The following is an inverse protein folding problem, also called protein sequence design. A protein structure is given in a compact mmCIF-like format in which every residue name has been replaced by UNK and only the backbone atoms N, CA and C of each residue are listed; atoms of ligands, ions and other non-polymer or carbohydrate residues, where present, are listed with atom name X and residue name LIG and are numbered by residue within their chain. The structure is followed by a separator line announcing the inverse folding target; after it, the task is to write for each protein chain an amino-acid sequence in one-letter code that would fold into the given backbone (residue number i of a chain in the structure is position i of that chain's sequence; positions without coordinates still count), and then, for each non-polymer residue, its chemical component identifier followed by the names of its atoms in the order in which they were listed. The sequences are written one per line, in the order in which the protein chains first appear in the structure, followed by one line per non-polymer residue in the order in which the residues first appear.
data_IF_080182398263
#
_entry.id   IF_080182398263
#
_cell.length_a   1.000
_cell.length_b   1.000
_cell.length_c   1.000
_cell.angle_alpha   90.00
_cell.angle_beta   90.00
_cell.angle_gamma   90.00
#
_symmetry.space_group_name_H-M   'P 1'
#
loop_
_entity.id
_entity.type
_entity.pdbx_description
1 polymer ?
#
# COMPACT_ATOMS: atom_id res chain seq x y z
N UNK A 1 -11.68 -12.45 -2.07
CA UNK A 1 -12.98 -12.92 -2.12
C UNK A 1 -13.64 -13.04 -0.60
N UNK A 2 -15.00 -11.66 -0.97
CA UNK A 2 -15.55 -11.68 0.05
C UNK A 2 -16.71 -12.29 0.76
N UNK A 3 -17.54 -12.71 1.74
CA UNK A 3 -18.27 -12.83 2.34
C UNK A 3 -18.94 -11.83 3.06
N UNK A 4 -20.42 -11.73 3.14
CA UNK A 4 -21.09 -10.68 4.01
C UNK A 4 -21.99 -12.11 4.88
N UNK A 5 -21.83 -11.94 6.14
CA UNK A 5 -22.84 -12.11 7.06
C UNK A 5 -23.23 -11.23 8.22
N UNK A 6 -24.49 -10.85 8.62
CA UNK A 6 -24.85 -10.22 9.58
C UNK A 6 -24.41 -8.63 9.32
N UNK A 7 -24.39 -8.12 8.10
CA UNK A 7 -23.83 -6.64 7.73
C UNK A 7 -22.32 -6.52 8.20
N UNK A 8 -21.93 -8.01 8.13
CA UNK A 8 -20.26 -7.85 8.45
C UNK A 8 -19.19 -8.55 7.23
N UNK A 9 -18.60 -7.80 6.81
CA UNK A 9 -17.76 -8.37 5.67
C UNK A 9 -16.40 -9.20 6.32
N UNK A 10 -16.10 -10.47 5.82
CA UNK A 10 -14.81 -11.37 5.75
C UNK A 10 -14.17 -11.92 5.21
N UNK A 11 -12.96 -12.03 4.59
CA UNK A 11 -11.88 -12.63 3.78
C UNK A 11 -12.17 -13.96 3.97
N UNK A 12 -13.07 -14.35 3.06
CA UNK A 12 -13.23 -15.71 2.59
C UNK A 12 -11.95 -16.29 1.26
N UNK A 13 -11.13 -15.85 0.73
CA UNK A 13 -10.56 -16.26 -0.05
C UNK A 13 -9.42 -15.53 -0.94
N UNK A 14 -8.00 -15.72 -1.03
CA UNK A 14 -7.36 -15.35 -2.24
C UNK A 14 -6.81 -15.93 -3.25
N UNK A 15 -6.22 -15.37 -4.35
CA UNK A 15 -6.21 -15.63 -5.31
C UNK A 15 -4.96 -15.06 -5.91
N UNK A 16 -4.70 -15.48 -6.86
CA UNK A 16 -3.58 -14.93 -7.84
C UNK A 16 -2.13 -14.96 -7.25
N UNK A 17 -2.04 -16.10 -7.08
CA UNK A 17 -1.17 -16.33 -6.35
C UNK A 17 0.35 -17.06 -7.81
N UNK A 18 0.23 -16.48 -8.94
CA UNK A 18 0.96 -16.57 -9.87
C UNK A 18 2.44 -16.32 -9.98
N UNK A 19 2.42 -14.81 -9.28
CA UNK A 19 4.08 -14.18 -9.32
C UNK A 19 4.30 -13.90 -7.83
N UNK A 20 3.97 -15.13 -6.80
CA UNK A 20 4.79 -15.02 -5.72
C UNK A 20 5.84 -15.43 -5.49
N UNK A 21 6.79 -14.89 -4.36
CA UNK A 21 7.71 -15.24 -4.56
C UNK A 21 8.61 -15.04 -3.12
N UNK A 22 9.81 -15.65 -2.91
CA UNK A 22 10.60 -15.47 -1.59
C UNK A 22 10.73 -13.71 -1.22
N UNK A 23 10.62 -12.98 0.06
CA UNK A 23 11.33 -12.04 -0.19
C UNK A 23 10.79 -11.43 1.38
N UNK A 24 11.06 -9.80 1.15
CA UNK A 24 10.62 -8.74 2.62
C UNK A 24 9.44 -9.02 1.99
N UNK A 25 8.58 -9.33 3.81
CA UNK A 25 7.47 -9.07 3.47
C UNK A 25 6.35 -8.19 3.59
N UNK A 26 7.07 -6.75 3.29
CA UNK A 26 6.61 -6.01 3.36
C UNK A 26 6.31 -5.82 1.99
N UNK A 27 6.83 -6.33 1.03
CA UNK A 27 6.33 -6.33 -0.54
C UNK A 27 4.97 -6.84 -1.11
N UNK A 28 4.56 -7.08 -0.12
CA UNK A 28 2.91 -7.54 -0.23
C UNK A 28 1.84 -6.37 0.55
N UNK A 29 2.64 -5.09 0.95
CA UNK A 29 1.86 -4.34 0.98
C UNK A 29 2.55 -3.07 -0.08
N UNK A 30 3.19 -3.50 -1.42
CA UNK A 30 3.36 -2.43 -2.19
C UNK A 30 1.84 -2.35 -3.07
N UNK A 31 1.19 -2.99 -3.95
CA UNK A 31 0.03 -3.00 -4.46
C UNK A 31 -1.64 -1.76 -3.21
N UNK A 32 -1.60 -2.99 -2.28
CA UNK A 32 -2.51 -2.52 -1.45
C UNK A 32 -2.41 -0.58 -0.86
N UNK A 33 -1.39 -0.57 -0.49
CA UNK A 33 -1.06 1.06 -0.01
C UNK A 33 -0.57 1.95 -1.00
N UNK A 34 -0.11 1.25 -1.98
CA UNK A 34 -0.14 2.43 -3.39
C UNK A 34 -0.76 2.66 -4.39
N UNK A 35 -2.16 1.38 -4.08
CA UNK A 35 -2.84 1.49 -4.79
C UNK A 35 -4.13 1.38 -4.86
N UNK A 36 -4.96 0.65 -3.59
CA UNK A 36 -5.98 -0.15 -3.06
C UNK A 36 -6.19 1.41 -2.17
N UNK A 37 -5.29 2.04 -1.53
CA UNK A 37 -5.83 3.24 -0.29
C UNK A 37 -6.03 4.67 -0.90
N UNK A 38 -5.66 4.74 -1.96
CA UNK A 38 -5.98 5.71 -2.86
C UNK A 38 -5.19 7.11 -2.39
N UNK A 39 -4.41 6.95 -1.09
CA UNK A 39 -3.60 8.06 -0.39
C UNK A 39 -4.72 8.38 0.55
N UNK A 40 -6.23 7.83 0.75
CA UNK A 40 -7.22 8.26 1.63
C UNK A 40 -6.42 7.71 2.97
N UNK A 41 -6.39 8.77 3.95
CA UNK A 41 -5.82 8.17 5.30
C UNK A 41 -6.25 7.15 5.72
N UNK A 42 -7.88 7.11 6.16
CA UNK A 42 -8.64 6.02 7.22
C UNK A 42 -8.33 4.88 6.54
N UNK A 43 -8.18 4.39 5.19
CA UNK A 43 -7.62 3.39 3.90
C UNK A 43 -6.24 2.74 5.20
N UNK A 44 -5.48 3.63 4.44
CA UNK A 44 -4.11 3.50 4.81
C UNK A 44 -3.91 2.73 5.58
N UNK A 45 -4.42 3.73 7.13
CA UNK A 45 -4.45 3.34 8.48
C UNK A 45 -4.90 2.11 8.81
N UNK A 46 -6.28 1.51 7.91
CA UNK A 46 -6.95 0.58 8.37
C UNK A 46 -6.05 -0.46 7.91
N UNK A 47 -5.55 -0.40 6.74
CA UNK A 47 -4.38 -1.54 6.00
C UNK A 47 -3.41 -1.84 7.06
N UNK A 48 -2.88 -1.06 7.35
CA UNK A 48 -1.14 -0.64 7.83
C UNK A 48 -2.12 -1.76 9.65
N UNK A 49 -2.65 -1.08 10.28
CA UNK A 49 -3.43 -1.71 11.28
C UNK A 49 -3.83 -3.36 10.93
N UNK A 50 -4.11 -3.83 9.90
CA UNK A 50 -4.75 -4.91 10.06
C UNK A 50 -3.60 -5.91 9.64
N UNK A 51 -2.36 -5.18 8.62
CA UNK A 51 -1.39 -5.74 8.44
C UNK A 51 -0.38 -6.15 9.98
N UNK A 52 -0.65 -5.56 10.88
CA UNK A 52 -0.26 -5.76 12.34
C UNK A 52 1.07 -4.70 12.56
N UNK A 53 0.67 -3.66 11.58
CA UNK A 53 1.53 -2.15 12.09
C UNK A 53 0.66 -1.65 13.00
N UNK A 54 0.93 -0.59 14.44
CA UNK A 54 0.61 0.50 14.77
C UNK A 54 0.99 1.59 13.98
N UNK A 55 0.26 2.83 14.73
CA UNK A 55 0.51 4.14 13.71
C UNK A 55 1.71 4.38 13.94
N UNK A 56 2.65 4.33 15.07
CA UNK A 56 4.00 4.73 15.40
C UNK A 56 4.87 3.91 14.69
N UNK A 57 4.24 2.70 14.51
CA UNK A 57 5.65 1.90 13.24
C UNK A 57 5.32 2.39 11.67
N UNK A 58 4.19 2.79 11.64
CA UNK A 58 4.15 3.53 10.21
C UNK A 58 5.31 4.86 10.36
N UNK A 59 5.96 4.73 10.49
CA UNK A 59 7.36 6.03 10.28
C UNK A 59 7.86 6.46 9.30
N UNK A 60 9.02 7.63 9.06
CA UNK A 60 9.71 7.78 8.13
C UNK A 60 10.56 6.69 7.41
N UNK A 61 11.01 5.40 8.38
CA UNK A 61 11.85 4.44 8.00
C UNK A 61 11.11 3.41 6.94
N UNK A 62 9.96 3.21 7.85
CA UNK A 62 9.05 2.13 7.26
C UNK A 62 8.70 2.96 5.57
N UNK A 63 8.10 3.96 5.33
CA UNK A 63 7.66 4.81 4.20
C UNK A 63 8.69 4.95 3.17
N UNK A 64 10.10 5.06 3.49
CA UNK A 64 10.96 5.17 2.83
C UNK A 64 11.69 3.55 2.62
N UNK A 65 11.33 2.54 3.07
CA UNK A 65 11.53 1.35 2.55
C UNK A 65 10.48 0.81 1.68
N UNK A 66 9.29 1.02 1.84
CA UNK A 66 7.83 1.17 0.92
C UNK A 66 8.26 1.87 -0.08
N UNK A 67 8.70 2.92 0.04
CA UNK A 67 9.42 3.74 -1.71
C UNK A 67 10.37 2.57 -2.26
N UNK A 68 11.47 2.17 -1.28
CA UNK A 68 12.70 1.83 -2.59
C UNK A 68 11.67 1.03 -2.83
N UNK A 69 11.29 -0.32 -2.45
CA UNK A 69 10.49 -1.31 -2.96
C UNK A 69 9.42 -1.58 -3.55
N UNK A 70 8.90 -0.28 -3.93
CA UNK A 70 8.03 0.16 -4.93
C UNK A 70 8.79 0.63 -6.26
N UNK A 71 9.75 1.15 -6.06
CA UNK A 71 10.72 1.73 -7.27
C UNK A 71 11.62 0.14 -7.83
N UNK A 72 11.77 -0.56 -7.10
CA UNK A 72 12.46 -2.17 -7.24
C UNK A 72 11.60 -3.14 -7.75
N UNK A 73 10.49 -2.88 -7.62
CA UNK A 73 9.00 -4.03 -8.24
C UNK A 73 9.23 -4.64 -9.55
N UNK A 74 9.48 -5.96 -10.00
CA UNK A 74 9.73 -6.00 -10.86
C UNK A 74 9.15 -6.03 -11.93
N UNK A 75 7.60 -5.23 -11.96
CA UNK A 75 6.95 -4.63 -13.09
C UNK A 75 6.54 -3.26 -12.28
N UNK A 76 7.15 -2.54 -12.21
CA UNK A 76 7.20 -0.77 -11.33
C UNK A 76 6.42 -0.27 -12.60
N UNK A 77 5.51 0.24 -12.39
CA UNK A 77 4.96 1.24 -13.09
C UNK A 77 4.15 2.42 -12.17
N UNK A 78 5.08 3.27 -12.18
CA UNK A 78 4.25 4.63 -10.78
C UNK A 78 3.22 5.00 -11.37
N UNK A 79 2.66 5.25 -12.78
CA UNK A 79 1.59 5.82 -13.45
C UNK A 79 0.51 4.79 -13.81
N UNK A 80 0.78 3.40 -13.34
CA UNK A 80 0.23 2.27 -13.51
C UNK A 80 -0.57 2.08 -11.40
N UNK A 81 0.68 2.14 -10.64
CA UNK A 81 1.05 1.67 -9.27
C UNK A 81 0.07 2.62 -8.79
N UNK A 82 0.24 4.06 -8.65
CA UNK A 82 -0.47 5.41 -7.84
C UNK A 82 -1.98 5.53 -8.56
N UNK A 83 -3.21 5.05 -7.70
CA UNK A 83 -4.33 5.62 -7.85
C UNK A 83 -4.23 7.08 -7.13
N UNK A 84 -3.89 7.72 -7.28
CA UNK A 84 -3.66 9.36 -6.95
C UNK A 84 -4.22 10.29 -8.02
N UNK A 85 -5.04 10.84 -8.62
CA UNK A 85 -4.90 12.11 -9.68
C UNK A 85 -4.38 12.93 -9.30
N UNK A 86 -3.66 13.24 -10.61
CA UNK A 86 -2.42 13.97 -10.73
C UNK A 86 -1.55 13.87 -9.57
N UNK A 87 -1.44 13.36 -8.87
CA UNK A 87 -0.02 12.70 -8.27
C UNK A 87 1.82 13.26 -8.39
N UNK A 88 1.46 13.63 -9.57
CA UNK A 88 2.58 13.75 -10.36
C UNK A 88 2.96 15.44 -10.18
N UNK A 89 1.86 16.45 -10.12
CA UNK A 89 1.95 17.75 -9.45
C UNK A 89 1.73 17.84 -8.36
N UNK A 90 1.80 16.47 -7.38
CA UNK A 90 1.37 16.98 -5.91
C UNK A 90 2.36 16.92 -4.95
N UNK A 91 3.57 16.26 -5.61
CA UNK A 91 4.91 15.86 -5.01
C UNK A 91 5.85 16.51 -5.80
N UNK A 92 7.02 17.20 -5.57
CA UNK A 92 7.93 17.50 -6.09
C UNK A 92 9.33 16.60 -6.52
N UNK A 93 9.01 15.93 -4.99
CA UNK A 93 10.47 14.30 -5.10
C UNK A 93 10.14 13.23 -4.04
N UNK A 94 10.85 12.01 -4.17
CA UNK A 94 10.23 10.76 -3.23
C UNK A 94 9.83 11.29 -2.08
N UNK A 95 10.19 11.90 -1.18
CA UNK A 95 10.05 12.11 0.17
C UNK A 95 8.21 12.29 0.46
N UNK A 96 8.52 13.73 -0.49
CA UNK A 96 6.73 13.80 -0.25
C UNK A 96 5.83 12.98 -1.34
N UNK A 97 6.22 12.09 -2.30
CA UNK A 97 5.62 10.98 -2.48
C UNK A 97 5.40 10.43 -1.59
N UNK A 98 5.71 9.39 -0.85
CA UNK A 98 5.72 8.63 0.15
C UNK A 98 4.66 8.83 1.41
N UNK A 99 4.74 10.53 1.70
CA UNK A 99 3.83 10.72 2.33
C UNK A 99 2.47 11.54 1.40
N UNK A 100 2.32 11.66 0.47
CA UNK A 100 1.14 11.51 -0.07
C UNK A 100 0.23 10.06 -0.16
N UNK A 101 1.24 8.64 -0.74
CA UNK A 101 0.17 7.87 -0.52
C UNK A 101 0.58 6.83 0.64
N UNK A 102 0.99 7.80 1.83
CA UNK A 102 0.51 7.01 3.42
C UNK A 102 0.69 8.36 4.39
N UNK A 103 -0.52 9.06 4.22
CA UNK A 103 -0.40 10.05 4.95
C UNK A 103 -0.80 10.24 6.35
N UNK A 104 -0.43 9.00 6.87
CA UNK A 104 -0.82 8.88 8.68
C UNK A 104 0.62 8.87 9.52
#
# INVERSE_FOLDING_TARGET
LLSCENDNWQLTGLIDFGDVMTGWSEYDLLGPSAFMTAGVPRRVESLFRGFGYSRADVNFALKRRLMALLLLHRFSDLNRHICIEGWQLKAGDLFELQELLRPI
#
